data_IF_262292603333
#
_entry.id   IF_262292603333
#
_cell.length_a   1.000
_cell.length_b   1.000
_cell.length_c   1.000
_cell.angle_alpha   90.00
_cell.angle_beta   90.00
_cell.angle_gamma   90.00
#
_symmetry.space_group_name_H-M   'P 1'
#
loop_
_entity.id
_entity.type
_entity.pdbx_description
1 polymer ?
#
# COMPACT_ATOMS: atom_id res chain seq x y z
N UNK A 1 20.14 16.03 -14.32
CA UNK A 1 18.82 15.12 -14.70
C UNK A 1 18.01 15.57 -14.73
N UNK A 2 16.82 15.83 -15.45
CA UNK A 2 15.60 15.80 -14.79
C UNK A 2 14.58 14.99 -14.26
N UNK A 3 13.79 15.29 -13.41
CA UNK A 3 12.60 14.66 -12.69
C UNK A 3 11.61 13.86 -13.79
N UNK A 4 11.75 12.67 -13.13
CA UNK A 4 10.90 11.82 -13.90
C UNK A 4 9.16 12.20 -13.88
N UNK A 5 8.91 12.34 -15.42
CA UNK A 5 7.12 12.55 -15.01
C UNK A 5 6.35 11.77 -15.00
N UNK A 6 6.62 10.14 -15.29
CA UNK A 6 5.40 9.12 -15.60
C UNK A 6 6.15 8.20 -14.45
N UNK A 7 5.53 7.72 -13.19
CA UNK A 7 6.87 6.64 -12.37
C UNK A 7 5.65 5.71 -12.49
N UNK A 8 6.04 4.33 -12.61
CA UNK A 8 5.45 2.92 -12.06
C UNK A 8 5.63 2.08 -10.82
N UNK A 9 4.55 2.33 -10.09
CA UNK A 9 4.57 1.68 -8.94
C UNK A 9 4.56 0.91 -8.41
N UNK A 10 5.21 -0.32 -7.89
CA UNK A 10 4.93 -1.93 -7.91
C UNK A 10 4.56 -1.75 -6.13
N UNK A 11 3.44 -2.26 -6.56
CA UNK A 11 2.80 -3.01 -4.61
C UNK A 11 1.47 -4.15 -4.81
N UNK A 12 2.35 -5.36 -5.15
CA UNK A 12 1.47 -6.56 -5.50
C UNK A 12 0.47 -7.09 -4.62
N UNK A 13 1.03 -6.90 -2.75
CA UNK A 13 0.21 -7.62 -1.69
C UNK A 13 1.16 -7.01 -0.42
N UNK A 14 1.13 -7.33 0.62
CA UNK A 14 -0.33 -7.58 1.23
C UNK A 14 -1.36 -6.45 1.01
N UNK A 15 -2.67 -6.50 1.71
CA UNK A 15 -3.73 -5.63 1.71
C UNK A 15 -3.62 -3.78 2.68
N UNK A 16 -3.18 -4.18 3.40
CA UNK A 16 -2.34 -3.80 4.41
C UNK A 16 -1.36 -2.39 4.15
N UNK A 17 0.08 -3.56 3.22
CA UNK A 17 1.05 -3.06 3.00
C UNK A 17 0.52 -2.21 1.64
N UNK A 18 -0.45 -2.46 1.03
CA UNK A 18 -0.97 -1.71 -0.70
C UNK A 18 -1.61 -0.14 -0.24
N UNK A 19 -2.40 -0.55 0.88
CA UNK A 19 -2.81 0.80 1.78
C UNK A 19 -2.18 1.73 2.81
N UNK A 20 -1.28 1.29 2.86
CA UNK A 20 0.17 1.88 3.47
C UNK A 20 1.11 2.94 2.54
N UNK A 21 0.87 2.41 0.99
CA UNK A 21 1.34 3.12 -0.08
C UNK A 21 0.94 4.71 0.14
N UNK A 22 -0.84 4.91 -0.29
CA UNK A 22 -1.67 5.54 -0.10
C UNK A 22 -1.48 7.33 0.16
N UNK A 23 -0.46 6.63 1.26
CA UNK A 23 -0.42 8.51 1.65
C UNK A 23 0.91 8.96 1.44
N UNK A 24 1.62 8.21 0.70
CA UNK A 24 2.62 9.03 -0.02
C UNK A 24 2.61 8.80 -1.41
N UNK A 25 1.98 8.01 -1.80
CA UNK A 25 1.44 8.38 -3.11
C UNK A 25 0.32 9.91 -3.24
N UNK A 26 -0.21 9.99 -2.33
CA UNK A 26 -0.88 11.76 -2.37
C UNK A 26 -0.69 12.39 -2.42
N UNK A 27 0.76 11.94 -1.24
CA UNK A 27 1.46 13.50 -0.86
C UNK A 27 2.94 13.96 -2.33
N UNK A 28 2.83 12.44 -3.18
CA UNK A 28 3.77 13.21 -4.20
C UNK A 28 3.01 13.25 -4.91
N UNK A 29 1.66 13.19 -5.81
CA UNK A 29 1.06 14.30 -6.60
C UNK A 29 0.67 15.64 -5.81
N UNK A 30 0.86 15.76 -4.76
CA UNK A 30 0.05 16.66 -4.34
C UNK A 30 1.77 17.79 -4.41
N UNK A 31 2.58 17.29 -3.89
CA UNK A 31 3.73 18.23 -3.91
C UNK A 31 4.44 18.53 -5.04
N UNK A 32 4.16 17.47 -6.28
CA UNK A 32 4.77 17.46 -7.32
C UNK A 32 3.41 17.12 -8.27
N UNK A 33 2.49 17.92 -8.74
CA UNK A 33 1.20 17.83 -9.19
C UNK A 33 1.72 17.76 -11.02
N UNK A 34 2.63 17.86 -11.60
CA UNK A 34 3.21 17.62 -13.02
C UNK A 34 3.43 15.64 -12.94
N UNK A 35 3.65 14.70 -11.77
CA UNK A 35 3.82 13.74 -12.17
C UNK A 35 2.80 12.76 -12.23
N UNK A 36 2.84 11.78 -13.18
CA UNK A 36 1.69 10.99 -13.19
C UNK A 36 2.40 9.52 -12.42
N UNK A 37 1.59 8.85 -12.12
CA UNK A 37 1.81 7.36 -11.20
C UNK A 37 0.51 6.65 -12.27
N UNK A 38 1.19 5.31 -11.86
CA UNK A 38 0.59 3.95 -12.42
C UNK A 38 1.08 3.46 -11.37
N UNK A 39 -0.12 2.76 -10.93
CA UNK A 39 0.41 1.85 -9.81
C UNK A 39 -0.13 0.55 -10.38
N UNK A 40 0.70 -0.40 -10.01
CA UNK A 40 0.43 -1.80 -10.96
C UNK A 40 0.39 -3.19 -9.52
N UNK A 41 -1.03 -3.35 -9.07
CA UNK A 41 -1.37 -3.89 -8.04
C UNK A 41 -2.80 -5.01 -8.86
N UNK A 42 -3.06 -6.07 -7.68
CA UNK A 42 -3.64 -7.05 -7.72
C UNK A 42 -5.41 -6.32 -8.22
N UNK A 43 -6.46 -6.53 -8.77
CA UNK A 43 -7.23 -5.77 -9.38
C UNK A 43 -8.63 -5.38 -7.51
N UNK A 44 -7.88 -5.83 -7.09
CA UNK A 44 -8.96 -6.11 -5.71
C UNK A 44 -8.47 -4.80 -4.72
N UNK A 45 -7.06 -4.06 -4.98
CA UNK A 45 -6.62 -3.27 -4.69
C UNK A 45 -7.42 -2.10 -5.35
N UNK A 46 -7.48 -1.67 -6.71
CA UNK A 46 -8.04 -0.45 -7.40
C UNK A 46 -8.49 0.44 -6.29
N UNK A 47 -9.70 0.11 -5.46
CA UNK A 47 -10.49 1.41 -4.60
C UNK A 47 -9.17 1.86 -3.78
N UNK A 48 -8.11 1.48 -3.34
CA UNK A 48 -7.43 2.06 -2.45
C UNK A 48 -6.98 3.66 -2.96
N UNK A 49 -6.68 3.48 -4.52
CA UNK A 49 -6.46 4.68 -5.24
C UNK A 49 -7.75 5.41 -6.37
N UNK A 50 -8.62 5.22 -6.28
CA UNK A 50 -9.44 5.50 -7.17
C UNK A 50 -9.55 7.05 -6.17
N UNK A 51 -9.96 8.21 -7.26
CA UNK A 51 -9.88 9.88 -6.43
C UNK A 51 -8.83 10.03 -6.11
N UNK A 52 -7.58 9.74 -6.39
CA UNK A 52 -5.80 10.46 -6.26
C UNK A 52 -5.94 10.95 -7.36
N UNK A 53 -5.76 12.28 -7.51
CA UNK A 53 -5.14 12.92 -9.03
C UNK A 53 -4.03 12.62 -9.53
N UNK A 54 -3.93 12.27 -10.77
CA UNK A 54 -2.70 11.59 -11.58
C UNK A 54 -2.30 10.24 -11.27
N UNK A 55 -3.09 9.71 -10.19
CA UNK A 55 -2.40 8.14 -10.32
C UNK A 55 -3.65 6.98 -11.22
N UNK A 56 -2.79 6.48 -11.47
CA UNK A 56 -3.69 5.77 -12.71
C UNK A 56 -3.45 4.40 -11.82
N UNK A 57 -4.49 3.14 -12.34
CA UNK A 57 -3.86 1.90 -11.81
C UNK A 57 -3.63 1.15 -13.43
N UNK A 58 -3.12 0.16 -12.84
CA UNK A 58 -3.05 -1.25 -13.99
C UNK A 58 -2.91 -2.87 -13.01
N UNK A 59 -4.51 -3.25 -13.49
CA UNK A 59 -4.68 -4.34 -12.80
C UNK A 59 -3.80 -5.91 -13.47
N UNK A 60 -3.09 -6.33 -12.49
CA UNK A 60 -2.48 -7.25 -12.93
C UNK A 60 -3.20 -8.89 -12.55
N UNK A 61 -3.33 -9.51 -13.73
CA UNK A 61 -3.66 -11.11 -13.33
C UNK A 61 -2.61 -12.05 -13.19
N UNK A 62 -2.18 -12.28 -11.76
CA UNK A 62 -1.17 -13.20 -11.50
C UNK A 62 -1.63 -14.60 -11.71
N UNK A 63 -3.27 -14.88 -11.55
CA UNK A 63 -3.42 -16.86 -11.52
C UNK A 63 -2.90 -16.94 -13.19
N UNK A 64 -3.42 -16.11 -14.19
CA UNK A 64 -3.90 -16.49 -15.88
C UNK A 64 -2.40 -15.78 -16.59
N UNK A 65 -2.58 -14.52 -16.97
CA UNK A 65 -1.99 -13.62 -17.67
C UNK A 65 -0.31 -13.22 -17.56
N UNK A 66 -0.03 -13.19 -16.09
CA UNK A 66 1.03 -12.59 -16.17
C UNK A 66 1.35 -13.56 -14.97
N UNK A 67 1.18 -14.87 -14.65
CA UNK A 67 1.25 -16.26 -14.58
C UNK A 67 2.67 -16.72 -14.80
N UNK A 68 3.92 -16.52 -13.53
CA UNK A 68 5.43 -17.40 -14.01
C UNK A 68 5.89 -16.78 -14.58
N UNK A 69 7.62 -17.05 -15.20
CA UNK A 69 8.18 -16.23 -15.40
C UNK A 69 8.06 -15.59 -16.78
N UNK A 70 7.32 -16.33 -17.63
CA UNK A 70 6.72 -15.97 -19.10
C UNK A 70 5.76 -14.95 -18.58
N UNK A 71 4.69 -15.11 -17.96
CA UNK A 71 3.82 -13.99 -17.13
C UNK A 71 4.20 -12.53 -17.20
N UNK A 72 5.55 -12.92 -16.24
CA UNK A 72 6.49 -11.10 -16.18
C UNK A 72 6.91 -10.80 -17.37
N UNK A 73 7.07 -11.21 -18.26
CA UNK A 73 7.98 -10.65 -19.42
C UNK A 73 6.58 -10.15 -20.06
N UNK A 74 5.19 -10.75 -20.48
CA UNK A 74 4.08 -10.24 -20.71
C UNK A 74 3.71 -9.24 -19.66
N UNK A 75 3.98 -9.08 -18.44
CA UNK A 75 3.73 -7.93 -17.48
C UNK A 75 4.96 -6.90 -18.18
N UNK A 76 5.95 -6.81 -18.66
CA UNK A 76 6.78 -5.96 -18.43
C UNK A 76 6.82 -5.46 -20.11
N UNK A 77 6.13 -6.37 -21.23
CA UNK A 77 5.76 -5.47 -22.31
C UNK A 77 4.55 -4.97 -22.38
N UNK A 78 3.43 -5.24 -21.46
CA UNK A 78 2.25 -4.33 -21.44
C UNK A 78 2.27 -3.15 -21.02
N UNK A 79 3.77 -3.27 -19.32
CA UNK A 79 3.57 -1.92 -19.05
C UNK A 79 4.50 -1.16 -19.73
N UNK A 80 5.31 -1.08 -20.47
CA UNK A 80 5.90 -0.73 -21.68
C UNK A 80 5.26 -0.01 -22.37
N UNK A 81 4.56 -0.28 -23.01
CA UNK A 81 3.54 0.70 -23.74
C UNK A 81 2.81 1.94 -23.00
N UNK A 82 3.01 2.09 -21.53
CA UNK A 82 2.57 2.97 -20.25
C UNK A 82 3.50 4.36 -20.76
N UNK A 83 4.71 4.40 -21.75
CA UNK A 83 5.53 5.24 -21.35
C UNK A 83 6.45 5.47 -20.30
N UNK A 84 6.58 4.86 -19.21
CA UNK A 84 7.24 4.67 -18.10
C UNK A 84 8.67 5.68 -18.19
N UNK A 85 8.81 6.05 -17.37
CA UNK A 85 10.32 7.29 -17.08
C UNK A 85 10.85 6.36 -16.13
N UNK A 86 10.35 6.07 -14.66
CA UNK A 86 11.64 5.42 -13.74
C UNK A 86 10.16 4.45 -12.85
N UNK A 87 10.59 3.51 -12.14
CA UNK A 87 10.25 3.05 -11.39
C UNK A 87 10.34 2.75 -9.77
N UNK A 88 9.42 2.84 -9.20
CA UNK A 88 9.36 2.53 -7.61
C UNK A 88 8.82 1.55 -7.15
N UNK A 89 9.31 0.38 -6.94
CA UNK A 89 9.48 -1.09 -6.43
C UNK A 89 9.18 -1.24 -5.61
N UNK A 90 7.76 -0.84 -4.63
CA UNK A 90 7.25 -0.17 -3.11
C UNK A 90 7.22 -2.24 -2.59
N UNK A 91 7.47 -3.22 -3.35
CA UNK A 91 7.27 -4.25 -3.13
C UNK A 91 8.35 -5.17 -2.62
N UNK A 92 9.78 -5.08 -3.26
CA UNK A 92 10.98 -5.33 -3.57
C UNK A 92 10.84 -7.11 -3.41
N UNK A 93 10.29 -7.96 -3.93
CA UNK A 93 9.99 -9.65 -3.69
C UNK A 93 10.20 -10.20 -5.36
N UNK A 94 10.39 -10.97 -5.32
CA UNK A 94 10.89 -11.60 -6.62
C UNK A 94 10.53 -11.44 -7.99
N UNK A 95 8.86 -11.13 -7.83
CA UNK A 95 8.08 -10.83 -9.09
C UNK A 95 8.51 -9.42 -9.89
N UNK A 96 8.23 -8.59 -8.76
CA UNK A 96 8.52 -7.24 -9.41
C UNK A 96 10.06 -7.42 -9.24
N UNK A 97 11.15 -7.40 -8.48
CA UNK A 97 12.69 -7.71 -8.89
C UNK A 97 12.87 -7.58 -10.37
N UNK A 98 12.17 -9.07 -10.84
CA UNK A 98 11.88 -9.33 -12.46
C UNK A 98 11.75 -7.97 -13.28
N UNK A 99 10.35 -7.51 -12.93
CA UNK A 99 9.92 -6.50 -13.74
C UNK A 99 10.96 -5.16 -13.45
N UNK A 100 11.45 -5.11 -12.54
CA UNK A 100 11.69 -4.00 -11.94
C UNK A 100 13.34 -4.14 -13.14
N UNK A 101 14.02 -5.14 -12.87
CA UNK A 101 15.36 -5.40 -13.73
C UNK A 101 14.97 -5.24 -14.96
N UNK A 102 14.49 -5.97 -15.91
CA UNK A 102 14.12 -5.66 -16.80
C UNK A 102 13.52 -3.99 -17.85
N UNK A 103 12.77 -3.22 -17.18
CA UNK A 103 12.97 -2.00 -17.15
C UNK A 103 14.45 -1.08 -16.63
N UNK A 104 15.25 -1.19 -15.84
CA UNK A 104 16.68 -1.16 -15.75
C UNK A 104 17.47 -1.46 -16.98
N UNK A 105 17.23 -2.47 -17.41
CA UNK A 105 18.09 -3.03 -18.63
C UNK A 105 17.65 -2.19 -19.81
N UNK A 106 16.23 -2.01 -19.83
CA UNK A 106 15.88 -1.26 -21.02
C UNK A 106 15.90 0.54 -21.03
N UNK A 107 17.16 1.05 -19.85
CA UNK A 107 17.38 2.52 -19.83
C UNK A 107 16.74 3.05 -18.39
N UNK A 108 15.38 2.80 -17.51
CA UNK A 108 14.86 3.41 -16.97
C UNK A 108 15.32 3.23 -15.71
N UNK A 109 15.34 4.62 -15.12
CA UNK A 109 15.41 4.13 -13.59
C UNK A 109 14.49 4.21 -12.52
N UNK A 110 15.73 3.33 -11.73
CA UNK A 110 14.47 2.01 -10.67
C UNK A 110 14.85 2.41 -9.67
N UNK A 111 14.34 2.29 -8.61
CA UNK A 111 14.48 2.27 -7.03
C UNK A 111 13.79 1.49 -6.39
N UNK A 112 14.11 0.74 -5.40
CA UNK A 112 13.80 -0.12 -4.51
C UNK A 112 13.48 0.19 -3.03
N UNK A 113 12.40 0.14 -1.97
CA UNK A 113 12.35 0.16 -1.34
C UNK A 113 13.13 -1.12 0.19
N UNK A 114 14.02 -0.41 0.59
CA UNK A 114 14.61 -1.24 1.34
C UNK A 114 13.59 -1.77 2.85
N UNK A 115 13.77 -2.47 2.82
CA UNK A 115 12.84 -3.14 3.45
C UNK A 115 12.90 -3.72 5.35
N UNK A 116 14.26 -3.15 5.59
CA UNK A 116 14.93 -3.16 7.09
C UNK A 116 15.08 -4.42 7.32
N UNK A 117 15.66 -5.21 6.61
CA UNK A 117 16.05 -6.93 6.91
C UNK A 117 17.28 -7.00 8.26
N UNK A 118 18.16 -6.30 7.75
CA UNK A 118 19.11 -6.20 8.99
C UNK A 118 18.62 -5.72 10.29
N UNK A 119 17.94 -4.69 10.48
CA UNK A 119 17.68 -3.76 11.51
C UNK A 119 16.57 -5.29 11.92
N UNK A 120 15.56 -5.52 11.64
CA UNK A 120 14.78 -6.22 12.12
C UNK A 120 15.47 -8.18 12.63
N UNK A 121 16.20 -8.54 12.03
CA UNK A 121 17.73 -9.63 12.35
C UNK A 121 18.33 -9.41 13.44
N UNK A 122 18.87 -7.68 13.31
CA UNK A 122 19.62 -7.23 14.63
C UNK A 122 18.53 -6.82 15.94
N UNK A 123 16.75 -7.07 16.13
CA UNK A 123 16.25 -6.60 16.95
C UNK A 123 15.68 -7.96 17.27
N UNK A 124 15.75 -9.26 16.74
CA UNK A 124 15.22 -10.27 16.76
C UNK A 124 16.37 -11.28 17.12
N UNK A 125 17.65 -11.05 17.22
CA UNK A 125 18.80 -11.49 17.72
C UNK A 125 19.19 -11.92 18.72
N UNK A 126 19.11 -13.53 19.41
CA UNK A 126 19.33 -14.06 20.51
C UNK A 126 20.52 -13.34 21.28
N UNK A 127 21.65 -13.26 20.36
CA UNK A 127 22.92 -13.47 21.19
C UNK A 127 23.36 -11.58 20.85
N UNK A 128 23.27 -11.05 20.15
CA UNK A 128 23.37 -9.30 19.96
C UNK A 128 22.38 -8.87 19.68
N UNK A 129 20.93 -8.69 20.37
CA UNK A 129 20.16 -7.83 19.83
C UNK A 129 20.25 -6.51 20.44
N UNK A 130 19.75 -5.92 19.26
CA UNK A 130 19.41 -4.35 19.38
C UNK A 130 17.93 -4.08 19.37
N UNK A 131 17.85 -3.25 20.60
CA UNK A 131 16.44 -2.85 21.17
C UNK A 131 16.25 -1.79 20.46
N UNK A 132 16.09 -1.44 19.52
CA UNK A 132 15.65 0.08 18.40
C UNK A 132 14.36 -0.25 17.80
N UNK A 133 13.81 1.20 17.92
CA UNK A 133 12.94 1.07 16.86
C UNK A 133 13.18 0.74 15.26
N UNK A 134 12.41 0.51 14.47
CA UNK A 134 12.68 0.13 13.23
C UNK A 134 11.94 1.38 12.44
N UNK A 135 13.02 1.65 11.11
CA UNK A 135 11.90 3.35 10.67
C UNK A 135 10.70 2.42 9.96
N UNK A 136 9.44 2.90 9.84
CA UNK A 136 8.36 2.88 9.34
C UNK A 136 8.46 2.20 7.98
N UNK A 137 7.77 1.65 7.49
CA UNK A 137 7.49 1.75 6.28
C UNK A 137 7.32 2.60 5.43
N UNK A 138 6.13 3.48 5.74
CA UNK A 138 5.62 4.49 4.81
C UNK A 138 7.10 5.45 4.93
N UNK A 139 8.09 5.77 5.77
CA UNK A 139 9.25 6.45 5.52
C UNK A 139 10.53 5.89 5.12
N UNK A 140 10.39 4.56 4.35
CA UNK A 140 10.96 3.69 3.26
C UNK A 140 10.45 3.39 1.99
N UNK A 141 9.06 3.78 1.87
CA UNK A 141 8.62 4.65 1.01
C UNK A 141 8.72 5.92 0.26
N UNK A 142 9.03 6.41 1.40
CA UNK A 142 9.81 8.07 1.13
C UNK A 142 10.97 7.92 -0.16
N UNK A 143 11.88 7.31 1.13
CA UNK A 143 12.75 7.42 0.70
C UNK A 143 13.18 6.56 -0.65
N UNK A 144 12.28 5.82 -0.70
CA UNK A 144 12.14 5.12 -2.24
C UNK A 144 12.29 6.23 -3.67
N UNK A 145 11.56 6.86 -2.91
CA UNK A 145 11.26 8.07 -4.00
C UNK A 145 11.74 9.17 -3.87
N UNK A 146 12.74 9.36 -2.99
CA UNK A 146 13.96 10.19 -2.72
C UNK A 146 15.24 9.65 -3.71
N UNK A 147 15.43 8.40 -3.99
CA UNK A 147 16.52 7.49 -4.60
C UNK A 147 16.29 8.05 -6.20
N UNK A 148 14.14 8.74 -6.61
CA UNK A 148 14.28 9.10 -8.23
C UNK A 148 14.43 10.67 -8.28
N UNK A 149 14.24 10.98 -6.90
CA UNK A 149 14.48 12.71 -6.67
C UNK A 149 13.79 13.33 -6.20
N UNK A 150 12.83 12.83 -5.77
CA UNK A 150 11.50 13.25 -5.13
C UNK A 150 11.56 13.10 -3.42
N UNK A 151 11.34 14.40 -2.70
CA UNK A 151 11.51 14.87 -1.31
C UNK A 151 10.20 15.07 -1.29
N UNK A 152 9.48 13.83 -0.33
CA UNK A 152 8.49 13.99 0.48
C UNK A 152 8.43 14.50 1.22
N UNK A 153 7.44 15.31 1.42
CA UNK A 153 6.89 15.70 3.12
C UNK A 153 5.38 14.96 3.37
N UNK A 154 5.16 14.27 4.75
CA UNK A 154 3.96 14.24 4.92
C UNK A 154 3.45 14.36 6.53
N UNK A 155 4.08 15.54 6.46
CA UNK A 155 3.94 16.47 7.35
C UNK A 155 1.99 17.24 7.70
N UNK A 156 1.75 17.54 6.22
CA UNK A 156 0.65 17.70 5.82
C UNK A 156 -0.27 16.64 5.09
N UNK A 157 -0.15 15.59 5.17
CA UNK A 157 -0.90 14.72 5.07
C UNK A 157 -2.32 14.82 4.61
N UNK A 158 -3.18 14.98 3.48
CA UNK A 158 -4.02 15.14 2.82
C UNK A 158 -4.76 13.75 3.15
N UNK A 159 -5.71 13.51 4.43
CA UNK A 159 -6.62 12.78 4.15
C UNK A 159 -8.13 12.73 3.11
N UNK A 160 -8.19 11.96 2.32
CA UNK A 160 -9.52 11.84 1.60
C UNK A 160 -11.01 12.22 2.01
N UNK A 161 -11.73 12.86 1.61
CA UNK A 161 -12.77 13.10 1.86
C UNK A 161 -13.71 11.54 2.54
N UNK A 162 -14.36 11.62 3.52
CA UNK A 162 -15.21 10.34 4.06
C UNK A 162 -16.61 10.18 3.19
N UNK A 163 -16.06 8.58 2.12
CA UNK A 163 -16.96 8.04 1.01
C UNK A 163 -18.54 8.25 1.62
N UNK A 164 -19.37 8.57 1.01
CA UNK A 164 -20.75 8.41 1.54
C UNK A 164 -20.95 6.59 1.04
N UNK A 165 -22.06 6.19 2.10
CA UNK A 165 -22.38 4.95 2.16
C UNK A 165 -22.89 4.34 1.16
N UNK A 166 -22.79 3.57 0.35
CA UNK A 166 -23.70 3.54 -0.57
C UNK A 166 -25.22 2.85 -0.09
N UNK A 167 -26.81 2.57 -1.10
CA UNK A 167 -27.69 2.44 -0.17
C UNK A 167 -27.85 0.85 0.16
N UNK A 168 -26.93 -0.31 -0.32
CA UNK A 168 -26.65 -1.50 -0.24
C UNK A 168 -25.76 -1.46 1.22
N UNK A 169 -25.35 -0.40 1.69
CA UNK A 169 -24.78 -0.51 3.38
C UNK A 169 -25.31 -0.08 3.93
N UNK A 170 -26.42 0.79 3.67
CA UNK A 170 -27.37 1.98 4.41
C UNK A 170 -28.50 0.66 5.15
N UNK A 171 -28.84 -0.06 3.73
CA UNK A 171 -30.04 -1.04 4.06
C UNK A 171 -29.45 -2.23 5.49
N UNK A 172 -28.32 -2.55 5.68
CA UNK A 172 -27.58 -3.31 6.27
C UNK A 172 -27.62 -2.54 7.86
N UNK A 173 -27.11 -1.39 7.50
CA UNK A 173 -26.33 -0.58 8.80
C UNK A 173 -27.22 0.16 9.06
N UNK A 174 -28.41 0.59 8.58
CA UNK A 174 -29.38 2.01 8.58
C UNK A 174 -28.39 3.41 8.71
N UNK A 175 -29.39 4.75 8.85
CA UNK A 175 -28.67 5.59 8.74
C UNK A 175 -27.37 5.87 10.00
N UNK A 176 -26.65 6.87 9.73
CA UNK A 176 -25.91 6.88 11.24
C UNK A 176 -26.49 7.97 11.86
N UNK A 177 -26.84 7.91 12.81
CA UNK A 177 -27.60 8.83 13.21
C UNK A 177 -27.21 9.04 15.23
N UNK A 178 -25.97 8.01 15.52
CA UNK A 178 -25.22 8.02 16.41
C UNK A 178 -23.40 7.55 16.36
N UNK A 179 -22.89 7.73 17.67
CA UNK A 179 -21.51 7.10 17.04
C UNK A 179 -21.54 5.37 17.08
N UNK A 180 -20.24 5.18 15.45
CA UNK A 180 -20.88 3.40 15.52
C UNK A 180 -18.57 3.08 16.49
N UNK A 181 -18.51 1.87 16.49
CA UNK A 181 -17.79 1.61 16.43
C UNK A 181 -17.91 -0.33 16.10
N UNK A 182 -16.71 -0.26 14.77
CA UNK A 182 -16.52 -1.39 13.99
C UNK A 182 -15.92 -2.28 14.98
N UNK A 183 -15.85 -3.46 15.33
CA UNK A 183 -15.44 -4.53 15.40
C UNK A 183 -14.78 -5.09 14.41
N UNK A 184 -13.11 -5.98 14.57
CA UNK A 184 -12.87 -6.91 13.63
C UNK A 184 -12.28 -7.80 14.30
N UNK A 185 -12.82 -9.17 15.00
CA UNK A 185 -12.03 -9.57 16.24
C UNK A 185 -11.12 -10.56 15.45
N UNK A 186 -11.36 -11.30 14.09
CA UNK A 186 -10.91 -12.23 13.28
C UNK A 186 -9.55 -11.90 12.91
N UNK A 187 -8.71 -12.00 12.91
CA UNK A 187 -7.11 -12.31 12.02
C UNK A 187 -6.97 -13.91 11.11
N UNK A 188 -6.07 -13.00 10.23
CA UNK A 188 -5.75 -14.77 9.56
C UNK A 188 -4.33 -15.29 10.39
N UNK A 189 -3.74 -14.72 11.43
CA UNK A 189 -3.45 -15.63 12.30
C UNK A 189 -3.27 -15.62 13.69
N UNK A 190 -3.68 -16.75 14.35
CA UNK A 190 -4.29 -16.88 15.94
C UNK A 190 -3.43 -16.23 16.84
N UNK A 191 -1.93 -16.25 16.76
CA UNK A 191 -1.60 -15.08 17.76
C UNK A 191 -1.75 -13.51 17.32
N UNK A 192 -2.82 -13.26 16.24
CA UNK A 192 -3.36 -12.00 16.61
C UNK A 192 -4.72 -12.25 16.69
N UNK A 193 -5.37 -12.77 17.05
CA UNK A 193 -6.87 -12.57 17.50
C UNK A 193 -6.76 -12.80 18.98
N UNK A 194 -7.39 -11.82 19.12
CA UNK A 194 -7.96 -11.31 20.55
C UNK A 194 -9.08 -12.60 21.05
N UNK A 195 -8.88 -12.89 22.33
CA UNK A 195 -9.45 -14.40 22.58
C UNK A 195 -11.20 -14.13 23.15
N UNK A 196 -11.65 -15.41 22.28
CA UNK A 196 -13.14 -14.66 21.89
C UNK A 196 -14.47 -14.72 22.57
N UNK A 197 -13.53 -14.61 23.45
CA UNK A 197 -14.60 -15.02 25.14
C UNK A 197 -14.64 -13.62 25.75
N UNK A 198 -13.45 -13.31 25.88
CA UNK A 198 -12.83 -12.00 26.41
C UNK A 198 -13.41 -11.18 25.45
N UNK A 199 -13.07 -10.99 23.81
CA UNK A 199 -14.12 -10.18 22.98
C UNK A 199 -15.43 -9.91 23.41
N UNK A 200 -16.30 -11.12 23.27
CA UNK A 200 -17.46 -11.30 23.99
C UNK A 200 -17.51 -9.67 25.07
N UNK A 201 -17.06 -10.20 26.06
CA UNK A 201 -17.20 -8.83 27.32
C UNK A 201 -16.58 -7.81 27.00
N UNK A 202 -16.38 -7.10 26.18
CA UNK A 202 -15.57 -6.25 25.82
C UNK A 202 -17.14 -6.17 24.71
N UNK A 203 -17.53 -6.11 24.08
CA UNK A 203 -18.75 -6.07 23.24
C UNK A 203 -20.07 -5.82 24.26
N UNK A 204 -20.05 -6.76 25.12
CA UNK A 204 -21.23 -6.44 26.81
C UNK A 204 -20.75 -5.48 26.94
N UNK A 205 -19.66 -5.06 27.65
CA UNK A 205 -19.29 -3.36 28.17
C UNK A 205 -19.71 -2.69 27.03
N UNK A 206 -19.24 -2.41 26.37
CA UNK A 206 -19.26 -1.75 24.97
C UNK A 206 -20.92 -1.10 24.58
N UNK A 207 -21.81 -2.20 24.68
CA UNK A 207 -23.17 -2.31 24.39
C UNK A 207 -23.86 -1.46 25.75
N UNK A 208 -23.53 -1.23 26.92
CA UNK A 208 -23.99 -0.49 27.74
C UNK A 208 -23.86 0.91 27.46
N UNK A 209 -23.42 1.31 27.04
CA UNK A 209 -23.62 2.94 26.19
C UNK A 209 -24.54 2.96 25.35
N UNK A 210 -25.83 3.53 25.39
CA UNK A 210 -26.63 3.27 24.49
C UNK A 210 -26.66 4.70 23.19
N UNK A 211 -25.45 5.69 23.81
CA UNK A 211 -25.00 6.58 22.51
C UNK A 211 -24.39 6.48 21.42
N UNK A 212 -23.62 4.67 21.38
CA UNK A 212 -23.31 4.43 20.36
C UNK A 212 -23.98 3.02 19.73
N UNK A 213 -23.91 2.62 18.76
CA UNK A 213 -23.77 1.03 17.77
C UNK A 213 -22.53 0.69 17.24
N UNK A 214 -22.19 -0.48 17.85
CA UNK A 214 -21.66 -1.47 17.75
C UNK A 214 -21.83 -2.54 16.33
#
# INVERSE_FOLDING_TARGET
MSKPKHILVIRLSAMGDVAMTVPVLRALVLQYPEVKITVVSRPFFQPFFDGIPNVNFFGVDLKERHKGFLGLLRLFSDLRKLNIDAVADLHNVLRSKVVRTLFALSGKKVAATDKGRAEKKALTSLTNKVFAPVKPMVERHVDTFKQLGFSIDLSNAQFPEKAALSQDILSITGTKNQNWIGIAPFAQYESKVYPIDLMQEVIAGLSENKNQKI
#
